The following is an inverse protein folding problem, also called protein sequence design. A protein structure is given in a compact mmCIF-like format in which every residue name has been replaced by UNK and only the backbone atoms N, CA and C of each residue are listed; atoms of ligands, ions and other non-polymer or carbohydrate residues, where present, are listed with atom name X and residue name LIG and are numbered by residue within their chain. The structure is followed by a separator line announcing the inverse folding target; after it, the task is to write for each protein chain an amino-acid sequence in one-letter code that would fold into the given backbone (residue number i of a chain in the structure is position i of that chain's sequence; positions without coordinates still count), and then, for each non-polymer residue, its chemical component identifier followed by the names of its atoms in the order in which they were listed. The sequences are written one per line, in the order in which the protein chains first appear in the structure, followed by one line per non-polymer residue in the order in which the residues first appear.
data_IF_130754996193
#
_entry.id   IF_130754996193
#
_cell.length_a   1.000
_cell.length_b   1.000
_cell.length_c   1.000
_cell.angle_alpha   90.00
_cell.angle_beta   90.00
_cell.angle_gamma   90.00
#
_symmetry.space_group_name_H-M   'P 1'
#
loop_
_entity.id
_entity.type
_entity.pdbx_description
1 polymer ?
#
# COMPACT_ATOMS: atom_id res chain seq x y z
N UNK A 1 -102.70 -1.47 -20.57
CA UNK A 1 -101.85 -2.21 -19.30
C UNK A 1 -102.33 -2.32 -18.39
N UNK A 2 -101.62 -4.04 -17.84
CA UNK A 2 -102.39 -4.88 -16.41
C UNK A 2 -102.03 -3.74 -15.31
N UNK A 3 -102.68 -3.95 -14.36
CA UNK A 3 -102.54 -3.31 -13.10
C UNK A 3 -101.00 -3.67 -12.23
N UNK A 4 -100.70 -5.35 -12.43
CA UNK A 4 -99.08 -5.66 -11.96
C UNK A 4 -97.73 -5.05 -12.93
N UNK A 5 -98.44 -4.36 -14.22
CA UNK A 5 -96.94 -4.04 -15.09
C UNK A 5 -96.74 -2.56 -14.31
N UNK A 6 -97.85 -1.38 -13.92
CA UNK A 6 -97.96 -0.40 -13.24
C UNK A 6 -97.00 -0.97 -12.19
N UNK A 7 -97.36 -1.40 -11.57
CA UNK A 7 -96.93 -1.73 -9.70
C UNK A 7 -95.35 -2.71 -10.41
N UNK A 8 -95.10 -3.00 -11.43
CA UNK A 8 -93.58 -3.52 -11.71
C UNK A 8 -92.85 -2.33 -12.15
N UNK A 9 -93.13 -1.53 -12.50
CA UNK A 9 -92.19 -0.48 -12.93
C UNK A 9 -92.22 0.90 -11.64
N UNK A 10 -93.14 0.84 -10.60
CA UNK A 10 -93.16 1.66 -9.48
C UNK A 10 -91.92 0.90 -8.68
N UNK A 11 -91.92 -0.36 -8.65
CA UNK A 11 -90.47 -0.98 -8.06
C UNK A 11 -89.32 -1.00 -8.93
N UNK A 12 -89.69 -1.29 -9.89
CA UNK A 12 -88.10 -1.03 -10.95
C UNK A 12 -87.22 0.62 -10.48
N UNK A 13 -88.29 1.66 -10.23
CA UNK A 13 -87.86 3.15 -10.24
C UNK A 13 -87.39 3.45 -8.93
N UNK A 14 -88.38 2.75 -7.70
CA UNK A 14 -88.04 3.00 -6.43
C UNK A 14 -86.68 1.78 -5.82
N UNK A 15 -86.19 1.47 -6.66
CA UNK A 15 -85.32 0.17 -6.26
C UNK A 15 -83.99 0.32 -6.94
N UNK A 16 -84.19 1.61 -8.00
CA UNK A 16 -82.91 1.50 -9.14
C UNK A 16 -81.68 1.98 -8.13
N UNK A 17 -81.68 2.84 -7.34
CA UNK A 17 -80.90 3.51 -6.76
C UNK A 17 -79.90 2.49 -5.71
N UNK A 18 -80.98 1.48 -5.17
CA UNK A 18 -80.19 0.61 -4.35
C UNK A 18 -79.54 -0.69 -5.04
N UNK A 19 -79.92 -0.72 -6.12
CA UNK A 19 -79.73 -1.91 -7.27
C UNK A 19 -78.31 -1.33 -7.72
N UNK A 20 -78.45 -0.11 -7.90
CA UNK A 20 -76.99 0.42 -8.46
C UNK A 20 -76.16 0.58 -7.01
N UNK A 21 -76.40 0.82 -6.02
CA UNK A 21 -75.44 0.53 -5.04
C UNK A 21 -75.02 -0.84 -4.67
N UNK A 22 -75.69 -1.62 -4.53
CA UNK A 22 -75.16 -3.51 -4.64
C UNK A 22 -74.62 -3.47 -5.74
N UNK A 23 -74.62 -3.37 -7.02
CA UNK A 23 -74.02 -3.21 -8.15
C UNK A 23 -73.13 -2.73 -7.79
N UNK A 24 -72.72 -1.62 -7.76
CA UNK A 24 -71.02 -1.38 -7.35
C UNK A 24 -70.10 -1.88 -6.15
N UNK A 25 -70.83 -2.32 -5.17
CA UNK A 25 -70.39 -3.25 -3.52
C UNK A 25 -69.57 -4.42 -4.65
N UNK A 26 -70.79 -5.24 -5.13
CA UNK A 26 -70.17 -6.58 -6.19
C UNK A 26 -69.08 -5.83 -7.05
N UNK A 27 -69.06 -4.93 -7.48
CA UNK A 27 -67.68 -4.47 -8.57
C UNK A 27 -66.50 -4.24 -7.56
N UNK A 28 -66.46 -4.19 -6.25
CA UNK A 28 -65.90 -3.49 -6.15
C UNK A 28 -65.18 -5.27 -5.24
N UNK A 29 -65.84 -5.62 -4.54
CA UNK A 29 -65.51 -7.17 -3.75
C UNK A 29 -65.16 -7.82 -4.98
N UNK A 30 -65.44 -8.01 -6.30
CA UNK A 30 -64.56 -8.54 -7.43
C UNK A 30 -63.62 -8.41 -7.86
N UNK A 31 -63.11 -6.95 -7.45
CA UNK A 31 -61.79 -6.22 -8.03
C UNK A 31 -61.04 -6.96 -6.46
N UNK A 32 -61.41 -6.57 -5.47
CA UNK A 32 -60.41 -6.74 -4.45
C UNK A 32 -60.35 -9.00 -4.43
N UNK A 33 -61.32 -9.27 -4.72
CA UNK A 33 -60.56 -10.64 -5.04
C UNK A 33 -59.51 -10.79 -6.12
N UNK A 34 -60.28 -10.44 -7.24
CA UNK A 34 -58.65 -10.52 -8.48
C UNK A 34 -57.61 -9.72 -7.63
N UNK A 35 -57.53 -9.29 -6.44
CA UNK A 35 -56.31 -8.42 -6.67
C UNK A 35 -55.77 -9.47 -5.50
N UNK A 36 -56.17 -10.29 -4.64
CA UNK A 36 -55.49 -10.87 -3.44
C UNK A 36 -55.41 -12.50 -4.19
N UNK A 37 -56.48 -12.84 -4.75
CA UNK A 37 -56.46 -14.41 -5.18
C UNK A 37 -55.82 -14.49 -6.37
N UNK A 38 -55.00 -13.40 -7.20
CA UNK A 38 -54.30 -13.33 -8.15
C UNK A 38 -52.81 -12.79 -7.46
N UNK A 39 -51.65 -13.81 -7.44
CA UNK A 39 -50.53 -13.31 -6.81
C UNK A 39 -49.86 -12.13 -8.01
N UNK A 40 -49.17 -12.28 -9.08
CA UNK A 40 -49.31 -11.11 -9.54
C UNK A 40 -50.10 -9.88 -9.06
N UNK A 41 -51.39 -9.89 -9.12
CA UNK A 41 -51.83 -8.43 -8.76
C UNK A 41 -51.26 -7.89 -7.06
N UNK A 42 -51.79 -9.28 -6.26
CA UNK A 42 -51.03 -8.88 -5.15
C UNK A 42 -49.33 -8.94 -4.79
N UNK A 43 -48.95 -8.96 -5.13
CA UNK A 43 -47.74 -8.52 -5.42
C UNK A 43 -47.11 -7.08 -5.99
N UNK A 44 -48.12 -6.82 -6.69
CA UNK A 44 -47.72 -5.00 -7.19
C UNK A 44 -47.74 -4.44 -6.19
N UNK A 45 -48.88 -4.82 -5.51
CA UNK A 45 -49.22 -3.84 -3.76
C UNK A 45 -48.23 -4.37 -2.94
N UNK A 46 -47.64 -5.70 -2.59
CA UNK A 46 -47.08 -5.50 -1.39
C UNK A 46 -45.54 -5.42 -1.94
N UNK A 47 -45.17 -6.07 -2.87
CA UNK A 47 -43.46 -5.62 -3.06
C UNK A 47 -43.06 -3.92 -2.65
N UNK A 48 -43.65 -3.75 -3.12
CA UNK A 48 -43.07 -1.87 -3.01
C UNK A 48 -42.90 -2.07 -1.05
N UNK A 49 -44.01 -2.47 -0.46
CA UNK A 49 -43.94 -2.41 0.75
C UNK A 49 -42.50 -3.00 1.46
N UNK A 50 -42.69 -4.63 1.15
CA UNK A 50 -41.36 -5.23 1.45
C UNK A 50 -39.89 -4.32 1.35
N UNK A 51 -39.95 -3.78 -0.36
CA UNK A 51 -39.01 -3.33 -0.59
C UNK A 51 -38.56 -2.12 -0.15
N UNK A 52 -39.92 -1.09 0.66
CA UNK A 52 -39.35 -0.25 1.56
C UNK A 52 -38.76 -0.56 3.12
N UNK A 53 -39.44 -1.93 3.33
CA UNK A 53 -39.10 -2.55 4.34
C UNK A 53 -37.77 -3.02 4.52
N UNK A 54 -37.08 -3.69 3.34
CA UNK A 54 -35.65 -4.10 2.93
C UNK A 54 -34.78 -2.82 3.35
N UNK A 55 -35.30 -1.60 2.61
CA UNK A 55 -34.67 -0.44 3.08
C UNK A 55 -33.88 0.23 4.11
N UNK A 56 -35.30 0.59 4.91
CA UNK A 56 -35.35 0.31 6.38
C UNK A 56 -34.55 -0.46 7.26
N UNK A 57 -34.68 -2.08 7.25
CA UNK A 57 -34.21 -3.16 7.65
C UNK A 57 -32.02 -3.23 7.38
N UNK A 58 -32.36 -2.65 6.07
CA UNK A 58 -30.48 -2.39 5.54
C UNK A 58 -29.72 -0.98 6.52
N UNK A 59 -30.81 0.19 6.41
CA UNK A 59 -30.39 1.35 7.24
C UNK A 59 -29.78 0.86 8.89
N UNK A 60 -30.86 -0.08 9.45
CA UNK A 60 -31.14 -0.38 10.70
C UNK A 60 -30.10 -1.79 10.90
N UNK A 61 -29.45 -2.23 9.89
CA UNK A 61 -28.32 -3.53 10.16
C UNK A 61 -27.38 -3.33 11.47
N UNK A 62 -26.55 -2.19 11.13
CA UNK A 62 -25.48 -1.97 11.81
C UNK A 62 -25.62 -0.93 13.82
N UNK A 63 -27.32 -1.25 13.78
CA UNK A 63 -27.33 -0.68 15.10
C UNK A 63 -28.06 -2.12 15.55
N UNK A 64 -28.73 -2.82 14.89
CA UNK A 64 -29.88 -4.49 14.94
C UNK A 64 -28.56 -5.50 15.30
N UNK A 65 -27.78 -5.68 14.48
CA UNK A 65 -27.05 -6.34 13.97
C UNK A 65 -25.79 -6.46 13.99
N UNK A 66 -25.44 -5.56 13.97
CA UNK A 66 -23.94 -5.26 14.35
C UNK A 66 -22.70 -5.34 15.44
N UNK A 67 -23.39 -5.04 16.94
CA UNK A 67 -23.21 -5.81 17.79
C UNK A 67 -22.88 -7.16 18.20
N UNK A 68 -24.36 -8.17 17.73
CA UNK A 68 -24.18 -9.70 17.83
C UNK A 68 -22.96 -10.22 16.58
N UNK A 69 -22.86 -9.78 15.28
CA UNK A 69 -21.86 -9.93 14.34
C UNK A 69 -20.61 -9.44 14.91
N UNK A 70 -20.56 -8.49 15.78
CA UNK A 70 -18.93 -8.22 16.28
C UNK A 70 -18.80 -9.17 17.72
N UNK A 71 -19.79 -9.73 18.54
CA UNK A 71 -19.57 -10.33 19.40
C UNK A 71 -18.94 -11.70 18.84
N UNK A 72 -19.95 -12.33 17.58
CA UNK A 72 -20.03 -13.63 17.24
C UNK A 72 -18.33 -13.59 16.43
N UNK A 73 -18.02 -12.83 15.82
CA UNK A 73 -16.45 -12.33 15.12
C UNK A 73 -15.31 -12.52 16.41
N UNK A 74 -15.81 -11.95 17.42
CA UNK A 74 -15.05 -12.06 18.89
C UNK A 74 -14.32 -12.94 19.18
N UNK A 75 -15.74 -13.96 19.54
CA UNK A 75 -15.97 -15.32 19.71
C UNK A 75 -14.82 -16.39 18.94
N UNK A 76 -15.19 -15.82 17.91
CA UNK A 76 -14.75 -16.68 16.49
C UNK A 76 -12.85 -16.39 16.38
N UNK A 77 -12.24 -15.16 16.59
CA UNK A 77 -10.79 -15.04 16.83
C UNK A 77 -10.85 -15.39 17.79
N UNK A 78 -11.32 -15.80 19.15
CA UNK A 78 -11.20 -16.56 20.05
C UNK A 78 -11.01 -18.01 20.04
N UNK A 79 -11.87 -18.63 19.54
CA UNK A 79 -12.02 -20.06 18.96
C UNK A 79 -10.63 -20.15 17.69
N UNK A 80 -10.62 -19.74 17.18
CA UNK A 80 -9.61 -19.72 15.83
C UNK A 80 -8.68 -19.22 15.64
N UNK A 81 -7.94 -18.95 17.01
CA UNK A 81 -6.72 -18.32 16.88
C UNK A 81 -5.26 -18.68 16.01
N UNK A 82 -5.54 -20.31 16.04
CA UNK A 82 -4.16 -21.05 14.93
C UNK A 82 -4.31 -20.26 13.93
N UNK A 83 -5.27 -20.45 13.02
CA UNK A 83 -6.21 -19.74 12.12
C UNK A 83 -5.37 -18.37 11.69
N UNK A 84 -6.27 -17.34 12.56
CA UNK A 84 -5.95 -15.93 12.70
C UNK A 84 -4.38 -15.67 12.64
N UNK A 85 -4.18 -16.58 13.62
CA UNK A 85 -1.89 -16.28 13.61
C UNK A 85 -1.07 -16.78 12.46
N UNK A 86 -2.03 -17.64 11.82
CA UNK A 86 -1.39 -17.94 10.65
C UNK A 86 -1.87 -17.08 9.28
N UNK A 87 -2.77 -16.35 9.41
CA UNK A 87 -3.31 -15.27 8.33
C UNK A 87 -2.45 -14.06 8.74
N UNK A 88 -2.17 -13.98 9.99
CA UNK A 88 -1.07 -12.62 10.19
C UNK A 88 0.23 -12.85 10.64
N UNK A 89 0.57 -13.85 10.19
CA UNK A 89 2.17 -14.70 10.54
C UNK A 89 2.90 -13.70 9.80
N UNK A 90 2.96 -13.83 8.18
CA UNK A 90 4.02 -13.11 7.39
C UNK A 90 3.63 -11.66 7.26
N UNK A 91 2.38 -11.49 8.17
CA UNK A 91 2.40 -9.44 8.17
C UNK A 91 2.89 -9.39 9.17
N UNK A 92 3.17 -9.40 10.21
CA UNK A 92 3.85 -9.75 11.42
C UNK A 92 5.53 -10.13 11.32
N UNK A 93 5.80 -11.11 10.33
CA UNK A 93 6.43 -11.17 10.17
C UNK A 93 7.47 -10.04 9.30
N UNK A 94 6.79 -9.61 8.42
CA UNK A 94 7.46 -8.17 7.51
C UNK A 94 7.60 -7.22 8.60
N UNK A 95 6.90 -6.67 9.32
CA UNK A 95 6.41 -5.70 10.70
C UNK A 95 7.85 -5.75 11.86
N UNK A 96 8.01 -6.76 11.99
CA UNK A 96 9.15 -7.11 12.98
C UNK A 96 10.55 -7.24 12.17
N UNK A 97 10.51 -7.64 11.03
CA UNK A 97 12.22 -7.42 10.35
C UNK A 97 12.43 -5.93 9.58
N UNK A 98 11.22 -4.82 9.36
CA UNK A 98 11.05 -3.66 9.25
C UNK A 98 11.95 -3.31 10.30
N UNK A 99 10.91 -3.37 11.93
CA UNK A 99 11.30 -2.78 12.98
C UNK A 99 13.10 -2.74 13.33
N UNK A 100 13.34 -4.38 13.26
CA UNK A 100 14.62 -4.41 13.42
C UNK A 100 15.28 -4.23 12.63
N UNK A 101 15.69 -3.69 11.62
CA UNK A 101 16.56 -2.71 10.58
C UNK A 101 16.65 -1.75 10.96
N UNK A 102 14.94 -1.17 10.99
CA UNK A 102 14.69 0.41 11.90
C UNK A 102 15.97 0.79 13.13
N UNK A 103 15.59 -0.33 14.03
CA UNK A 103 16.55 -0.58 15.20
C UNK A 103 18.09 -0.58 15.39
N UNK A 104 19.09 -1.49 14.73
CA UNK A 104 19.55 -1.77 14.41
C UNK A 104 20.50 -0.70 13.34
N UNK A 105 19.97 0.11 12.47
CA UNK A 105 20.14 1.60 11.65
C UNK A 105 20.60 2.55 12.67
N UNK A 106 19.91 2.91 14.31
CA UNK A 106 19.96 3.72 14.84
C UNK A 106 21.11 3.02 15.79
N UNK A 107 21.59 1.84 15.92
CA UNK A 107 22.39 1.28 16.93
C UNK A 107 23.63 1.07 15.90
N UNK A 108 23.46 1.42 14.85
CA UNK A 108 25.31 1.70 13.76
C UNK A 108 25.58 3.07 13.69
N UNK A 109 24.33 4.28 14.07
CA UNK A 109 24.33 5.27 14.06
C UNK A 109 25.41 5.81 15.36
N UNK A 110 24.34 5.69 16.29
CA UNK A 110 25.36 5.77 17.49
C UNK A 110 26.59 5.31 17.86
N UNK A 111 26.56 4.05 17.59
CA UNK A 111 28.12 3.46 17.54
C UNK A 111 28.98 4.27 17.05
N UNK A 112 28.66 4.33 15.27
CA UNK A 112 29.72 6.12 14.63
C UNK A 112 29.78 7.55 15.22
N UNK A 113 29.18 7.55 15.83
CA UNK A 113 29.50 8.76 16.70
C UNK A 113 30.36 8.33 17.73
N UNK A 114 29.97 7.74 18.73
CA UNK A 114 30.50 7.79 19.51
C UNK A 114 32.47 7.24 19.22
N UNK A 115 32.54 6.21 18.33
CA UNK A 115 33.91 6.59 17.95
C UNK A 115 34.60 7.48 17.15
N UNK A 116 33.76 8.44 16.18
CA UNK A 116 34.18 9.75 16.01
C UNK A 116 34.61 10.82 17.41
N UNK A 117 33.67 10.46 18.24
CA UNK A 117 34.14 11.74 19.22
C UNK A 117 35.30 11.13 19.98
N UNK A 118 35.65 9.89 20.27
CA UNK A 118 36.83 9.37 20.69
C UNK A 118 38.18 9.62 20.40
N UNK A 119 38.29 9.75 18.38
CA UNK A 119 39.31 10.31 17.84
C UNK A 119 39.86 11.98 17.84
N UNK A 120 38.70 12.36 18.46
CA UNK A 120 39.10 14.03 18.14
C UNK A 120 39.81 14.33 19.22
N UNK A 121 40.71 15.39 19.29
CA UNK A 121 42.43 15.46 20.01
C UNK A 121 41.82 15.88 21.52
N UNK A 122 40.96 15.64 22.12
CA UNK A 122 40.79 15.85 23.14
C UNK A 122 40.45 14.55 24.35
N UNK A 123 40.62 13.54 23.64
CA UNK A 123 39.93 11.94 24.54
C UNK A 123 41.30 11.24 24.30
N UNK A 124 42.55 11.64 23.45
CA UNK A 124 44.19 10.78 24.17
C UNK A 124 44.36 11.00 25.16
N UNK A 125 44.50 12.28 25.64
CA UNK A 125 44.70 12.55 27.26
C UNK A 125 43.83 11.21 28.55
N UNK A 126 42.84 10.51 28.54
CA UNK A 126 42.31 9.94 28.62
C UNK A 126 42.14 8.36 28.22
N UNK A 127 41.84 8.76 27.11
CA UNK A 127 41.94 6.92 26.48
C UNK A 127 43.43 6.15 26.52
N UNK A 128 44.18 6.67 26.98
CA UNK A 128 45.96 5.88 27.65
C UNK A 128 45.73 5.35 28.84
N UNK A 129 44.79 5.50 30.19
CA UNK A 129 44.80 5.36 30.93
C UNK A 129 44.03 3.75 31.44
N UNK A 130 42.54 3.73 30.62
CA UNK A 130 42.18 2.14 30.92
C UNK A 130 41.81 1.57 29.68
N UNK A 131 41.43 0.53 29.45
CA UNK A 131 40.78 -0.85 28.77
C UNK A 131 40.29 -0.51 27.68
N UNK A 132 40.49 0.62 26.69
CA UNK A 132 40.67 1.56 25.59
C UNK A 132 40.03 0.56 24.15
N UNK A 133 41.00 -0.45 23.69
CA UNK A 133 41.11 -0.75 23.03
C UNK A 133 39.81 -1.94 22.53
N UNK A 134 39.59 -2.74 23.79
CA UNK A 134 38.73 -4.40 23.53
C UNK A 134 37.18 -3.90 22.76
N UNK A 135 36.97 -2.59 23.70
CA UNK A 135 35.08 -2.06 23.13
C UNK A 135 35.16 -1.47 21.68
N UNK A 136 36.26 -0.89 21.14
CA UNK A 136 36.09 -0.41 19.73
C UNK A 136 36.14 -1.33 18.61
N UNK A 137 37.20 -2.47 19.19
CA UNK A 137 37.11 -3.70 18.05
C UNK A 137 35.82 -4.65 18.29
N UNK A 138 34.93 -4.48 19.72
CA UNK A 138 33.81 -5.23 19.33
C UNK A 138 32.45 -4.64 18.84
N UNK A 139 32.49 -2.71 19.03
CA UNK A 139 31.65 -2.05 18.05
C UNK A 139 32.10 -1.85 16.44
N UNK A 140 33.64 -2.23 16.33
CA UNK A 140 33.53 -2.26 14.91
C UNK A 140 32.80 -3.54 13.98
N UNK A 141 33.48 -4.69 14.78
CA UNK A 141 32.97 -5.75 14.23
C UNK A 141 31.45 -6.19 14.46
N UNK A 142 30.56 -5.80 15.40
CA UNK A 142 29.57 -5.67 14.76
C UNK A 142 28.63 -4.39 14.01
N UNK A 143 29.41 -3.17 13.51
CA UNK A 143 29.06 -3.19 12.55
C UNK A 143 29.75 -3.36 11.39
N UNK A 144 30.83 -3.98 11.05
CA UNK A 144 31.19 -4.76 9.91
C UNK A 144 29.78 -6.24 9.72
N UNK A 145 29.51 -6.52 10.55
CA UNK A 145 28.49 -7.99 10.69
C UNK A 145 27.11 -7.36 10.20
N UNK A 146 26.37 -6.56 10.49
CA UNK A 146 25.05 -5.56 10.09
C UNK A 146 25.60 -4.59 8.89
N UNK A 147 25.80 -5.13 7.84
CA UNK A 147 25.64 -4.26 6.62
C UNK A 147 24.68 -4.22 5.99
N UNK A 148 24.12 -3.65 4.92
CA UNK A 148 23.23 -3.30 4.30
C UNK A 148 23.51 -4.23 2.99
N UNK A 149 22.99 -5.22 2.05
CA UNK A 149 23.42 -5.59 1.16
C UNK A 149 22.51 -5.11 0.06
N UNK A 150 23.59 -3.78 -1.43
CA UNK A 150 23.12 -3.85 -2.67
C UNK A 150 22.43 -5.26 -3.29
N UNK A 151 21.08 -4.92 -3.30
CA UNK A 151 20.51 -5.88 -4.61
C UNK A 151 20.66 -5.65 -6.10
N UNK A 152 20.30 -4.37 -5.94
CA UNK A 152 20.68 -3.71 -7.40
C UNK A 152 20.84 -2.14 -7.40
N UNK A 153 21.73 -2.12 -8.89
CA UNK A 153 22.42 -0.67 -9.57
C UNK A 153 21.82 -0.58 -9.81
N UNK A 154 21.03 0.46 -10.51
CA UNK A 154 20.24 1.16 -11.99
C UNK A 154 20.89 2.55 -12.42
N UNK A 155 21.20 2.76 -13.76
CA UNK A 155 21.92 4.25 -14.49
C UNK A 155 21.13 4.44 -15.19
N UNK A 156 20.14 5.67 -14.66
CA UNK A 156 18.92 5.88 -15.37
C UNK A 156 19.44 7.24 -16.06
N UNK A 157 18.68 8.04 -17.31
CA UNK A 157 19.10 8.65 -17.72
C UNK A 157 18.03 9.95 -17.43
N UNK A 158 18.52 11.29 -16.62
CA UNK A 158 17.92 12.15 -16.25
C UNK A 158 16.40 12.83 -17.38
N UNK A 159 14.90 13.13 -17.08
CA UNK A 159 14.69 13.83 -17.63
C UNK A 159 13.39 12.13 -18.82
N UNK A 160 14.30 11.33 -19.59
CA UNK A 160 13.70 10.32 -20.45
C UNK A 160 13.05 9.08 -19.08
N UNK A 161 13.92 9.05 -18.18
CA UNK A 161 13.78 7.95 -17.37
C UNK A 161 14.18 6.58 -17.63
N UNK A 162 14.87 6.58 -19.44
CA UNK A 162 15.52 5.17 -19.90
C UNK A 162 16.31 4.63 -19.05
N UNK A 163 16.23 3.38 -18.66
CA UNK A 163 17.32 2.68 -18.25
C UNK A 163 18.53 2.22 -19.20
N UNK A 164 19.85 2.75 -18.88
CA UNK A 164 20.97 2.95 -19.25
C UNK A 164 21.90 1.41 -18.91
N UNK A 165 21.82 0.89 -17.96
CA UNK A 165 22.55 0.31 -17.43
C UNK A 165 22.39 -0.60 -15.95
N UNK A 166 22.30 -1.72 -15.47
CA UNK A 166 22.04 -2.40 -14.23
C UNK A 166 22.97 -3.38 -14.17
N UNK A 167 23.19 -3.78 -12.80
CA UNK A 167 23.91 -4.64 -12.13
C UNK A 167 22.79 -4.81 -10.99
N UNK A 168 22.13 -6.69 -11.20
CA UNK A 168 21.54 -7.03 -9.88
C UNK A 168 22.71 -8.22 -9.50
N UNK A 169 22.06 -8.52 -8.72
CA UNK A 169 22.64 -9.60 -7.74
C UNK A 169 21.50 -10.85 -7.85
N UNK A 170 19.76 -10.64 -7.74
CA UNK A 170 19.03 -11.36 -8.27
C UNK A 170 18.12 -10.82 -8.98
N UNK A 171 17.61 -11.50 -9.86
CA UNK A 171 16.60 -11.57 -10.88
C UNK A 171 15.03 -11.19 -10.48
N UNK A 172 15.15 -10.76 -9.10
CA UNK A 172 13.65 -10.54 -8.60
C UNK A 172 12.81 -9.17 -8.50
N UNK A 173 13.81 -8.37 -9.54
CA UNK A 173 13.37 -6.58 -9.67
C UNK A 173 12.85 -6.10 -10.88
N UNK A 174 11.89 -6.00 -11.51
CA UNK A 174 11.97 -5.56 -12.66
C UNK A 174 12.43 -4.01 -12.75
N UNK A 175 13.82 -3.93 -13.41
CA UNK A 175 14.30 -2.90 -13.54
C UNK A 175 13.84 -1.54 -14.57
N UNK A 176 12.94 -1.98 -15.16
CA UNK A 176 11.82 -1.11 -16.03
C UNK A 176 11.10 -0.29 -15.69
N UNK A 177 10.17 -1.04 -14.56
CA UNK A 177 9.60 -0.82 -13.99
C UNK A 177 9.84 0.23 -12.20
N UNK A 178 11.09 -0.17 -11.75
CA UNK A 178 11.55 0.50 -11.11
C UNK A 178 12.29 2.16 -12.22
N UNK A 179 12.57 1.74 -12.76
CA UNK A 179 12.84 3.03 -13.54
C UNK A 179 11.96 4.05 -13.79
N UNK A 180 11.22 3.45 -14.43
CA UNK A 180 9.68 4.48 -14.38
C UNK A 180 8.83 4.91 -13.49
N UNK A 181 8.91 4.31 -12.88
CA UNK A 181 8.70 4.32 -11.34
C UNK A 181 9.29 5.77 -10.23
N UNK A 182 10.09 5.86 -10.28
CA UNK A 182 11.36 6.71 -9.90
C UNK A 182 10.99 8.07 -10.83
N UNK A 183 11.16 7.82 -11.99
CA UNK A 183 10.89 9.25 -13.07
C UNK A 183 9.66 9.61 -12.61
N UNK A 184 8.59 8.79 -12.82
CA UNK A 184 7.46 10.05 -12.55
C UNK A 184 7.19 10.02 -10.90
N UNK A 185 7.52 9.66 -9.67
CA UNK A 185 8.03 10.16 -8.52
C UNK A 185 8.54 11.53 -8.32
N UNK A 186 10.26 11.62 -9.20
CA UNK A 186 10.84 12.57 -9.56
C UNK A 186 10.04 13.73 -9.78
N UNK A 187 9.94 13.56 -11.02
CA UNK A 187 8.85 14.25 -11.80
C UNK A 187 7.65 15.15 -11.29
N UNK A 188 6.78 14.38 -10.25
CA UNK A 188 5.75 14.91 -9.40
C UNK A 188 6.46 15.48 -8.22
N UNK A 189 7.51 15.26 -7.95
CA UNK A 189 8.31 15.94 -6.43
C UNK A 189 8.49 17.34 -7.00
N UNK A 190 9.58 17.18 -8.01
CA UNK A 190 10.03 18.44 -8.84
C UNK A 190 8.41 19.27 -8.94
N UNK A 191 7.01 18.94 -9.70
CA UNK A 191 6.31 19.80 -10.02
C UNK A 191 5.85 20.52 -8.29
N UNK A 192 5.26 19.38 -7.67
CA UNK A 192 4.85 19.79 -6.48
C UNK A 192 5.41 21.05 -6.09
N UNK A 193 7.07 20.54 -5.76
CA UNK A 193 7.95 22.25 -4.81
C UNK A 193 8.13 23.20 -5.84
N UNK A 194 7.60 23.36 -6.86
CA UNK A 194 7.98 24.52 -7.86
C UNK A 194 9.56 24.54 -8.07
N UNK A 195 10.51 23.93 -7.52
CA UNK A 195 11.70 23.85 -7.37
C UNK A 195 12.69 23.08 -8.07
N UNK A 196 13.57 23.48 -8.99
CA UNK A 196 14.23 22.74 -9.98
C UNK A 196 15.66 22.02 -8.77
N UNK A 197 15.72 22.40 -7.57
CA UNK A 197 16.43 21.93 -6.42
C UNK A 197 15.93 20.71 -5.85
N UNK A 198 14.80 20.34 -5.79
CA UNK A 198 14.54 19.46 -5.00
C UNK A 198 14.98 18.41 -5.42
N UNK A 199 15.98 17.38 -5.02
CA UNK A 199 16.32 16.23 -5.74
C UNK A 199 16.10 14.99 -4.86
N UNK A 200 15.37 13.75 -5.31
CA UNK A 200 15.02 13.00 -4.50
C UNK A 200 15.97 12.12 -4.36
N UNK A 201 15.98 11.90 -2.89
CA UNK A 201 17.56 11.22 -2.64
C UNK A 201 17.49 9.54 -2.09
N UNK A 202 16.29 9.37 -1.52
CA UNK A 202 15.56 8.13 -0.67
C UNK A 202 14.51 7.96 -0.82
N UNK A 203 13.95 6.56 -1.15
CA UNK A 203 12.69 5.97 -0.62
C UNK A 203 12.61 4.67 -0.48
N UNK A 204 12.04 4.63 1.11
CA UNK A 204 12.10 3.41 1.70
C UNK A 204 10.67 2.81 1.37
N UNK A 205 10.74 1.17 0.97
CA UNK A 205 10.05 0.57 0.51
C UNK A 205 9.72 -0.75 1.26
N UNK A 206 9.01 -1.19 1.75
CA UNK A 206 8.64 -2.41 2.72
C UNK A 206 10.32 -2.69 3.66
N UNK A 207 10.95 -3.83 2.81
CA UNK A 207 12.17 -4.02 3.48
C UNK A 207 13.54 -3.64 2.84
N UNK A 208 13.41 -2.77 1.93
CA UNK A 208 14.19 -2.12 0.63
C UNK A 208 13.99 -0.52 1.41
N UNK A 209 15.38 -0.05 0.74
CA UNK A 209 15.74 1.52 0.73
C UNK A 209 16.42 1.23 -0.89
N UNK A 210 15.91 2.53 -1.47
CA UNK A 210 15.94 2.71 -3.22
C UNK A 210 16.94 3.99 -2.82
N UNK A 211 18.08 4.10 -2.68
CA UNK A 211 18.89 5.45 -2.65
C UNK A 211 19.05 5.88 -4.04
N UNK A 212 19.29 7.28 -4.34
CA UNK A 212 19.45 7.84 -5.63
C UNK A 212 20.69 8.81 -5.47
N UNK A 213 21.36 8.56 -6.40
CA UNK A 213 22.45 10.11 -6.11
C UNK A 213 22.05 10.63 -7.39
N UNK A 214 22.31 11.68 -7.52
CA UNK A 214 22.06 13.09 -8.99
C UNK A 214 23.05 13.30 -9.48
N UNK A 215 23.53 12.77 -10.95
CA UNK A 215 24.50 12.99 -11.78
C UNK A 215 24.40 14.42 -12.71
N UNK A 216 24.93 14.73 -13.36
CA UNK A 216 24.44 15.97 -14.58
C UNK A 216 23.62 15.44 -15.47
N UNK A 217 24.03 14.53 -16.02
CA UNK A 217 22.89 13.83 -17.13
C UNK A 217 22.12 12.37 -16.90
N UNK A 218 22.43 11.92 -15.77
CA UNK A 218 21.70 10.56 -15.33
C UNK A 218 21.37 10.26 -13.47
N UNK A 219 21.41 9.66 -13.40
CA UNK A 219 21.09 9.07 -11.70
C UNK A 219 21.35 7.73 -11.69
N UNK A 220 21.83 7.49 -10.40
CA UNK A 220 22.06 6.00 -9.94
C UNK A 220 21.49 5.92 -8.97
N UNK A 221 20.40 4.94 -9.19
CA UNK A 221 19.51 4.09 -8.03
C UNK A 221 20.29 2.78 -7.52
N UNK A 222 20.37 2.70 -6.20
CA UNK A 222 20.86 1.75 -5.45
C UNK A 222 19.54 0.90 -4.48
N UNK A 223 19.60 -0.36 -5.41
CA UNK A 223 18.49 -0.70 -3.92
C UNK A 223 19.45 -1.59 -3.33
N UNK A 224 19.19 -1.56 -2.29
CA UNK A 224 19.41 -2.13 -1.04
C UNK A 224 18.49 -2.81 0.30
N UNK A 225 18.89 -3.84 0.65
CA UNK A 225 18.25 -4.69 2.06
C UNK A 225 18.93 -4.55 3.00
N UNK A 226 17.79 -4.72 4.23
CA UNK A 226 18.93 -4.91 5.67
C UNK A 226 19.09 -3.38 6.09
N UNK A 227 19.61 -3.08 7.20
CA UNK A 227 20.16 -1.45 8.17
C UNK A 227 20.85 -0.76 7.08
N UNK A 228 20.19 0.38 6.49
CA UNK A 228 20.24 1.15 5.71
C UNK A 228 20.98 2.28 7.17
N UNK A 229 22.00 3.15 7.24
CA UNK A 229 22.63 4.21 8.01
C UNK A 229 23.03 5.32 7.45
N UNK A 230 23.81 6.63 8.15
CA UNK A 230 24.19 7.95 7.75
C UNK A 230 25.59 6.86 7.30
N UNK A 231 26.35 6.27 8.24
CA UNK A 231 27.61 6.04 7.76
C UNK A 231 27.73 4.84 6.64
N UNK A 232 26.85 3.86 5.77
CA UNK A 232 26.72 3.37 5.22
C UNK A 232 26.26 4.46 3.85
N UNK A 233 25.86 5.25 4.36
CA UNK A 233 24.89 6.23 3.22
C UNK A 233 26.33 7.05 2.66
N UNK A 234 27.53 7.62 3.86
CA UNK A 234 28.36 8.58 3.15
C UNK A 234 29.20 7.49 2.45
N UNK A 235 29.17 6.07 3.08
CA UNK A 235 30.58 5.28 1.93
C UNK A 235 30.20 4.82 0.76
N UNK A 236 28.35 4.77 0.38
CA UNK A 236 27.88 4.01 -0.49
C UNK A 236 27.96 5.27 -1.42
N UNK A 237 27.92 6.71 -1.04
CA UNK A 237 27.83 8.16 -1.72
C UNK A 237 29.30 8.35 -2.29
N UNK A 238 30.45 8.18 -1.67
CA UNK A 238 31.68 7.70 -1.97
C UNK A 238 32.14 6.92 -3.22
N UNK A 239 31.70 5.97 -2.88
CA UNK A 239 31.81 4.94 -3.88
C UNK A 239 31.69 5.28 -5.10
N UNK A 240 29.73 5.48 -5.03
CA UNK A 240 29.29 5.81 -6.11
C UNK A 240 29.99 7.10 -7.13
N UNK A 241 30.35 8.08 -6.73
CA UNK A 241 31.08 9.36 -6.82
C UNK A 241 32.46 8.94 -7.54
N UNK A 242 33.00 7.91 -6.73
CA UNK A 242 34.36 7.69 -7.11
C UNK A 242 34.62 6.40 -8.92
N UNK A 243 33.05 5.93 -8.64
CA UNK A 243 32.67 4.92 -9.51
C UNK A 243 32.38 6.05 -10.65
N UNK A 244 31.65 6.72 -10.91
CA UNK A 244 31.56 8.28 -11.88
C UNK A 244 32.54 8.65 -12.65
N UNK A 245 33.55 9.45 -11.54
CA UNK A 245 34.54 10.02 -12.14
C UNK A 245 35.57 9.13 -12.59
N UNK A 246 36.25 8.37 -12.10
CA UNK A 246 37.13 6.83 -12.48
C UNK A 246 36.90 5.89 -13.54
N UNK A 247 35.16 5.79 -13.75
CA UNK A 247 34.78 4.34 -14.72
C UNK A 247 34.30 5.16 -15.83
N UNK A 248 32.94 6.19 -15.68
CA UNK A 248 32.23 6.73 -16.95
C UNK A 248 32.71 7.66 -17.46
N UNK A 249 32.86 7.67 -19.03
CA UNK A 249 33.25 8.38 -19.69
C UNK A 249 32.10 8.63 -20.31
N UNK A 250 31.93 9.97 -21.39
CA UNK A 250 30.39 10.37 -21.86
C UNK A 250 30.07 9.41 -22.86
N UNK A 251 30.90 8.53 -23.18
CA UNK A 251 30.45 7.70 -24.27
C UNK A 251 30.00 5.84 -24.24
N UNK A 252 30.55 6.05 -22.55
CA UNK A 252 29.97 5.24 -21.67
C UNK A 252 28.22 5.05 -21.19
N UNK A 253 27.53 6.23 -21.80
CA UNK A 253 26.34 6.11 -21.56
C UNK A 253 25.22 6.09 -23.02
N UNK A 254 26.19 6.09 -24.22
CA UNK A 254 25.52 5.53 -25.49
C UNK A 254 25.57 3.81 -25.66
N UNK A 255 26.26 3.37 -24.76
CA UNK A 255 26.77 1.97 -25.61
C UNK A 255 26.79 1.32 -23.48
N UNK A 256 25.54 0.71 -23.59
CA UNK A 256 24.74 -0.43 -22.10
C UNK A 256 25.61 -1.47 -22.00
N UNK A 257 26.32 -1.91 -22.81
CA UNK A 257 26.97 -3.28 -23.01
C UNK A 257 28.25 -3.09 -22.15
N UNK A 258 29.22 -2.22 -22.74
CA UNK A 258 30.34 -2.11 -22.00
C UNK A 258 30.47 -1.29 -20.74
N UNK A 259 28.91 -0.43 -20.24
CA UNK A 259 28.74 0.06 -19.54
C UNK A 259 28.27 -1.22 -17.83
N UNK A 260 27.67 -1.81 -18.83
CA UNK A 260 27.34 -3.23 -17.82
C UNK A 260 28.29 -4.00 -16.59
N UNK A 261 29.50 -4.33 -18.09
CA UNK A 261 30.47 -4.85 -17.52
C UNK A 261 31.61 -4.01 -16.72
N UNK A 262 31.40 -2.79 -16.83
CA UNK A 262 32.16 -1.69 -15.60
C UNK A 262 31.40 -2.24 -14.21
N UNK A 263 30.11 -2.25 -14.51
CA UNK A 263 29.47 -1.75 -13.07
C UNK A 263 29.38 -3.40 -12.52
N UNK A 264 29.34 -4.54 -12.86
CA UNK A 264 29.35 -5.57 -12.61
C UNK A 264 30.93 -5.80 -11.81
N UNK A 265 31.77 -5.16 -13.01
CA UNK A 265 32.81 -5.30 -11.94
C UNK A 265 33.42 -4.89 -11.04
N UNK A 266 33.11 -3.48 -10.56
CA UNK A 266 33.52 -2.72 -9.61
C UNK A 266 32.43 -3.04 -8.18
N UNK A 267 31.29 -3.28 -8.39
CA UNK A 267 30.34 -4.03 -7.58
C UNK A 267 30.19 -5.28 -7.02
N UNK A 268 30.93 -6.32 -8.13
CA UNK A 268 30.97 -7.68 -7.53
C UNK A 268 32.04 -7.48 -6.77
N UNK A 269 33.27 -7.02 -7.08
CA UNK A 269 34.54 -7.39 -6.08
C UNK A 269 34.45 -6.30 -4.80
N UNK A 270 33.92 -5.14 -4.65
CA UNK A 270 33.94 -3.99 -3.89
C UNK A 270 32.56 -4.16 -3.61
N UNK A 271 32.02 -5.17 -2.19
CA UNK A 271 31.15 -5.39 -0.82
C UNK A 271 31.16 -3.98 -0.49
N UNK A 272 30.23 -3.13 0.21
CA UNK A 272 30.31 -2.14 1.26
C UNK A 272 31.21 -2.01 2.19
N UNK A 273 32.09 -3.48 2.27
CA UNK A 273 33.16 -3.71 3.30
C UNK A 273 34.61 -3.12 3.23
N UNK A 274 34.95 -2.39 2.05
CA UNK A 274 35.76 -1.83 1.81
C UNK A 274 35.16 -0.16 2.20
#
# INVERSE_FOLDING_TARGET
MNQKDKLNILRDILLDDEREQVSAIDRKIKRLENTLNKRNNLSRKVDPIIDNKLEDFVQDIPDTLGPTITETLRAEIKNSQDEVVEALYPIMGKMIKKYIQNEISMLVDRINTNVKRTFSFQGFKQALKNSFSKNKEAEMIIRDQLQPVIEQIMVIEKGSGLLISEYSRTQAIDEEMVAGMLTAIKSFAEDAFNKKDVSLQQIEYELYTIHIQNFSSYYIAVVLSGPFNMYYKDKLEDKLLDFANTRINANDLDDSESFNGKLDNYFRTNNLTT
#
